data_IF_607200433098
#
_entry.id   IF_607200433098
#
_cell.length_a   1.000
_cell.length_b   1.000
_cell.length_c   1.000
_cell.angle_alpha   90.00
_cell.angle_beta   90.00
_cell.angle_gamma   90.00
#
_symmetry.space_group_name_H-M   'P 1'
#
loop_
_entity.id
_entity.type
_entity.pdbx_description
1 polymer ?
#
# COMPACT_ATOMS: atom_id res chain seq x y z
N UNK A 1 74.51 27.35 -41.62
CA UNK A 1 74.24 27.32 -40.14
C UNK A 1 73.36 27.32 -39.44
N UNK A 2 72.71 26.00 -39.04
CA UNK A 2 71.47 25.41 -38.41
C UNK A 2 70.65 26.10 -37.93
N UNK A 3 69.58 26.71 -38.51
CA UNK A 3 68.35 27.31 -37.91
C UNK A 3 67.18 26.56 -37.03
N UNK A 4 66.78 27.21 -35.90
CA UNK A 4 65.52 27.51 -35.01
C UNK A 4 64.95 26.13 -34.20
N UNK A 5 65.18 26.26 -33.08
CA UNK A 5 64.10 25.22 -31.93
C UNK A 5 62.56 26.31 -32.33
N UNK A 6 61.58 25.22 -32.47
CA UNK A 6 60.23 25.73 -32.29
C UNK A 6 59.31 24.73 -31.90
N UNK A 7 59.05 25.23 -30.73
CA UNK A 7 58.19 24.21 -29.39
C UNK A 7 57.12 25.13 -29.59
N UNK A 8 55.69 24.70 -29.99
CA UNK A 8 54.13 24.78 -29.51
C UNK A 8 53.09 23.60 -30.44
N UNK A 9 52.44 23.38 -30.25
CA UNK A 9 51.65 23.27 -28.68
C UNK A 9 49.66 22.25 -29.16
N UNK A 10 49.78 21.58 -28.03
CA UNK A 10 48.56 20.42 -27.90
C UNK A 10 46.99 21.02 -28.56
N UNK A 11 46.63 20.14 -29.03
CA UNK A 11 45.70 19.36 -29.29
C UNK A 11 45.54 17.81 -29.37
N UNK A 12 44.46 17.48 -29.30
CA UNK A 12 43.35 17.14 -28.40
C UNK A 12 42.55 15.92 -28.77
N UNK A 13 42.26 14.98 -27.58
CA UNK A 13 41.96 13.80 -27.85
C UNK A 13 41.54 13.06 -26.35
N UNK A 14 40.77 13.94 -25.28
CA UNK A 14 39.90 13.27 -24.05
C UNK A 14 38.66 12.83 -24.54
N UNK A 15 38.83 11.17 -24.96
CA UNK A 15 37.49 10.42 -25.19
C UNK A 15 36.56 10.31 -23.49
N UNK A 16 35.71 11.40 -23.71
CA UNK A 16 34.85 11.11 -22.99
C UNK A 16 33.73 9.69 -23.36
N UNK A 17 33.66 8.76 -22.48
CA UNK A 17 32.21 7.95 -22.51
C UNK A 17 31.51 8.14 -22.27
N UNK A 18 30.88 8.63 -23.07
CA UNK A 18 29.38 8.75 -23.37
C UNK A 18 28.38 6.99 -22.27
N UNK A 19 29.37 6.80 -21.22
CA UNK A 19 28.33 5.74 -20.64
C UNK A 19 26.80 6.16 -20.37
N UNK A 20 25.86 5.42 -21.35
CA UNK A 20 24.07 5.80 -21.10
C UNK A 20 24.09 5.57 -19.82
N UNK A 21 23.39 6.81 -19.45
CA UNK A 21 22.37 7.15 -18.69
C UNK A 21 21.27 6.57 -18.46
N UNK A 22 21.25 5.25 -18.47
CA UNK A 22 19.86 4.70 -18.21
C UNK A 22 19.10 4.68 -17.23
N UNK A 23 18.79 6.40 -17.33
CA UNK A 23 17.53 6.50 -16.12
C UNK A 23 16.49 5.73 -16.55
N UNK A 24 16.54 4.74 -16.06
CA UNK A 24 15.46 3.64 -15.20
C UNK A 24 14.96 4.35 -13.93
N UNK A 25 14.65 5.74 -14.00
CA UNK A 25 13.84 6.00 -12.93
C UNK A 25 12.67 5.57 -12.97
N UNK A 26 12.51 4.09 -12.25
CA UNK A 26 11.02 3.71 -11.56
C UNK A 26 11.04 5.01 -10.98
N UNK A 27 10.17 5.59 -11.50
CA UNK A 27 9.32 6.78 -10.67
C UNK A 27 8.83 5.60 -9.15
N UNK A 28 8.95 5.04 -7.98
CA UNK A 28 8.68 4.86 -7.42
C UNK A 28 7.54 5.53 -6.75
N UNK A 29 6.61 5.66 -7.71
CA UNK A 29 5.24 5.75 -7.33
C UNK A 29 5.19 5.23 -6.01
N UNK A 30 5.51 6.39 -4.92
CA UNK A 30 4.96 5.95 -2.94
C UNK A 30 3.75 5.01 -2.79
N UNK A 31 4.02 3.57 -2.79
CA UNK A 31 3.09 2.65 -3.35
C UNK A 31 1.86 2.88 -2.08
N UNK A 32 2.21 3.82 -0.97
CA UNK A 32 1.28 4.36 -0.26
C UNK A 32 0.12 5.80 -0.62
N UNK A 33 0.68 6.24 -2.03
CA UNK A 33 0.37 6.88 -2.54
C UNK A 33 -1.17 6.25 -3.57
N UNK A 34 -0.78 4.84 -4.01
CA UNK A 34 -1.79 3.81 -5.29
C UNK A 34 -2.77 3.53 -4.41
N UNK A 35 -2.88 3.82 -3.12
CA UNK A 35 -3.33 3.09 -2.21
C UNK A 35 -5.05 3.54 -2.33
N UNK A 36 -6.46 3.24 -2.75
CA UNK A 36 -7.41 3.55 -2.67
C UNK A 36 -8.35 4.09 -1.40
N UNK A 37 -8.51 5.66 -1.55
CA UNK A 37 -9.28 6.21 -0.22
C UNK A 37 -8.00 6.51 0.85
N UNK A 38 -6.85 6.87 0.64
CA UNK A 38 -5.53 6.70 1.48
C UNK A 38 -5.52 7.85 2.87
N UNK A 39 -5.92 8.80 2.75
CA UNK A 39 -6.16 9.57 3.95
C UNK A 39 -7.15 9.04 4.84
N UNK A 40 -8.21 8.27 4.08
CA UNK A 40 -9.22 8.15 4.98
C UNK A 40 -8.35 6.79 5.86
N UNK A 41 -7.93 5.94 5.33
CA UNK A 41 -7.12 5.04 5.92
C UNK A 41 -6.27 4.99 7.06
N UNK A 42 -5.54 6.34 6.77
CA UNK A 42 -4.79 6.75 7.83
C UNK A 42 -5.30 7.53 9.01
N UNK A 43 -6.22 8.13 8.72
CA UNK A 43 -7.30 8.82 9.89
C UNK A 43 -7.96 7.66 10.45
N UNK A 44 -8.12 6.66 10.13
CA UNK A 44 -8.97 5.54 10.60
C UNK A 44 -7.76 4.98 11.68
N UNK A 45 -6.09 4.49 11.06
CA UNK A 45 -4.99 4.17 11.92
C UNK A 45 -4.91 4.64 12.93
N UNK A 46 -5.06 6.53 12.86
CA UNK A 46 -4.58 7.49 14.28
C UNK A 46 -5.96 7.29 15.17
N UNK A 47 -7.03 6.98 14.50
CA UNK A 47 -7.76 6.59 15.92
C UNK A 47 -7.37 5.96 16.74
N UNK A 48 -7.39 5.97 18.08
CA UNK A 48 -7.37 5.43 19.46
C UNK A 48 -7.89 4.33 19.75
N UNK A 49 -7.31 3.49 19.56
CA UNK A 49 -7.91 1.68 19.65
C UNK A 49 -9.10 1.98 21.18
N UNK A 50 -10.43 1.54 21.24
CA UNK A 50 -11.40 1.44 22.10
C UNK A 50 -11.02 0.52 22.84
N UNK A 51 -10.83 -0.62 23.88
CA UNK A 51 -11.26 -1.61 23.97
C UNK A 51 -12.60 -2.13 24.63
N UNK A 52 -12.83 -3.48 24.23
CA UNK A 52 -14.18 -3.56 24.12
C UNK A 52 -15.28 -2.84 23.23
N UNK A 53 -14.74 -2.69 22.42
CA UNK A 53 -15.30 -1.74 20.66
C UNK A 53 -15.17 -2.74 19.87
N UNK A 54 -14.47 -3.87 19.63
CA UNK A 54 -14.54 -4.65 18.35
C UNK A 54 -13.68 -3.71 17.29
N UNK A 55 -12.62 -3.06 17.88
CA UNK A 55 -11.87 -1.70 16.95
C UNK A 55 -11.44 -2.26 15.52
N UNK A 56 -11.15 -3.80 14.88
CA UNK A 56 -10.63 -4.17 13.78
C UNK A 56 -12.07 -4.05 13.09
N UNK A 57 -12.70 -4.68 13.49
CA UNK A 57 -13.88 -4.64 12.60
C UNK A 57 -14.77 -3.54 12.35
N UNK A 58 -14.60 -2.52 13.21
CA UNK A 58 -15.18 -1.46 13.11
C UNK A 58 -14.82 -0.15 11.84
N UNK A 59 -13.13 -0.83 12.23
CA UNK A 59 -12.39 0.13 11.09
C UNK A 59 -12.13 -0.34 10.03
N UNK A 60 -12.32 -1.93 9.68
CA UNK A 60 -12.36 -2.10 8.48
C UNK A 60 -13.75 -2.53 7.33
N UNK A 61 -14.80 -2.12 8.25
CA UNK A 61 -16.12 -1.61 7.73
C UNK A 61 -16.45 -0.45 7.69
N UNK A 62 -15.95 0.40 8.19
CA UNK A 62 -15.98 1.99 7.85
C UNK A 62 -15.23 2.10 6.70
N UNK A 63 -14.18 1.22 6.44
CA UNK A 63 -13.09 1.57 5.39
C UNK A 63 -13.75 0.48 4.10
N UNK A 64 -14.17 -0.53 4.26
CA UNK A 64 -14.79 -1.25 2.68
C UNK A 64 -15.92 -0.55 2.90
N UNK A 65 -16.57 0.25 3.65
CA UNK A 65 -18.17 0.94 3.13
C UNK A 65 -18.05 2.01 2.39
N UNK A 66 -16.88 3.06 3.04
CA UNK A 66 -16.46 4.63 1.78
C UNK A 66 -15.60 3.70 0.43
N UNK A 67 -14.82 2.37 0.38
CA UNK A 67 -14.08 1.84 -0.51
C UNK A 67 -15.58 1.65 -1.86
N UNK A 68 -16.71 1.01 -1.06
CA UNK A 68 -17.84 0.49 -1.74
C UNK A 68 -18.56 1.73 -2.34
N UNK A 69 -18.70 2.56 -1.30
CA UNK A 69 -19.33 4.16 -2.26
C UNK A 69 -18.86 4.95 -3.03
N UNK A 70 -17.22 5.06 -3.31
CA UNK A 70 -16.43 4.99 -4.19
C UNK A 70 -16.12 4.50 -5.38
N UNK A 71 -16.90 3.29 -5.20
CA UNK A 71 -17.19 2.78 -6.76
C UNK A 71 -16.35 1.34 -6.74
N UNK A 72 -15.16 1.38 -5.90
CA UNK A 72 -14.27 -0.22 -5.52
C UNK A 72 -14.81 -1.26 -4.86
N UNK A 73 -14.61 -2.66 -5.86
CA UNK A 73 -15.07 -3.99 -4.75
C UNK A 73 -14.30 -3.71 -4.28
N UNK A 74 -14.41 -4.24 -2.97
CA UNK A 74 -14.09 -4.32 -1.78
C UNK A 74 -14.62 -5.37 -0.71
N UNK A 75 -14.02 -5.93 0.21
CA UNK A 75 -14.76 -7.28 1.20
C UNK A 75 -14.25 -7.14 2.47
N UNK A 76 -14.96 -7.26 3.59
CA UNK A 76 -13.85 -7.54 5.20
C UNK A 76 -13.84 -8.89 5.54
N UNK A 77 -12.26 -9.46 5.13
CA UNK A 77 -11.56 -10.52 5.57
C UNK A 77 -11.59 -10.33 7.10
N UNK A 78 -11.79 -11.93 7.58
CA UNK A 78 -11.56 -12.03 9.18
C UNK A 78 -10.30 -13.36 8.91
N UNK A 79 -9.26 -13.12 9.11
CA UNK A 79 -8.12 -13.48 9.37
C UNK A 79 -7.71 -14.10 10.85
N UNK A 80 -7.22 -15.32 10.91
CA UNK A 80 -6.34 -15.54 12.26
C UNK A 80 -4.79 -15.13 12.30
N UNK A 81 -4.38 -14.13 12.95
CA UNK A 81 -2.80 -13.55 12.83
C UNK A 81 -2.28 -14.28 13.17
N UNK A 82 -0.67 -14.71 12.96
CA UNK A 82 0.32 -15.07 12.70
C UNK A 82 1.34 -14.70 14.19
N UNK A 83 1.25 -13.58 14.80
CA UNK A 83 1.76 -13.38 15.96
C UNK A 83 0.93 -13.51 17.20
N UNK A 84 -0.24 -13.47 17.73
CA UNK A 84 -1.71 -14.24 18.65
C UNK A 84 -2.23 -14.93 18.42
N UNK A 85 -2.48 -15.75 17.13
CA UNK A 85 -3.56 -16.71 17.10
C UNK A 85 -4.63 -16.01 17.09
N UNK A 86 -5.08 -14.90 16.77
CA UNK A 86 -6.56 -13.75 17.31
C UNK A 86 -7.35 -13.67 16.09
N UNK A 87 -8.63 -13.38 16.16
CA UNK A 87 -9.18 -13.06 14.59
C UNK A 87 -9.01 -11.56 14.77
N UNK A 88 -8.89 -11.13 13.46
CA UNK A 88 -8.54 -9.98 13.18
C UNK A 88 -9.25 -9.76 11.56
N UNK A 89 -10.09 -8.42 11.91
CA UNK A 89 -10.64 -8.01 10.29
C UNK A 89 -9.79 -7.38 9.89
N UNK A 90 -9.61 -7.35 8.30
CA UNK A 90 -8.75 -6.58 7.47
C UNK A 90 -9.46 -6.47 6.36
N UNK A 91 -9.66 -5.69 4.86
CA UNK A 91 -10.54 -4.88 4.05
C UNK A 91 -9.27 -5.81 2.74
N UNK A 92 -10.30 -6.66 1.87
CA UNK A 92 -9.84 -6.92 0.54
C UNK A 92 -10.39 -5.80 -0.96
N UNK A 93 -9.73 -5.01 -1.25
CA UNK A 93 -9.88 -4.29 -2.43
C UNK A 93 -9.23 -4.41 -3.89
N UNK A 94 -10.55 -4.98 -5.04
CA UNK A 94 -9.44 -4.75 -5.85
C UNK A 94 -8.75 -3.99 -6.93
N UNK A 95 -7.71 -3.56 -6.98
CA UNK A 95 -7.03 -2.72 -7.49
C UNK A 95 -7.09 -3.22 -9.25
N UNK A 96 -6.43 -1.80 -10.05
CA UNK A 96 -5.96 -2.56 -11.20
C UNK A 96 -5.10 -3.36 -11.37
N UNK A 97 -4.28 -3.60 -10.92
CA UNK A 97 -2.68 -4.33 -10.46
C UNK A 97 -3.14 -5.59 -9.81
N UNK A 98 -4.17 -5.48 -9.35
CA UNK A 98 -4.26 -6.70 -8.56
C UNK A 98 -5.43 -6.65 -6.84
N UNK A 99 -5.23 -7.61 -6.19
CA UNK A 99 -5.61 -7.47 -5.17
C UNK A 99 -4.80 -6.93 -4.03
N UNK A 100 -5.74 -6.04 -3.24
CA UNK A 100 -4.76 -5.33 -2.21
C UNK A 100 -5.43 -5.81 -0.52
N UNK A 101 -4.80 -6.07 0.54
CA UNK A 101 -5.40 -6.42 1.74
C UNK A 101 -4.79 -5.12 2.67
N UNK A 102 -5.85 -4.77 3.37
CA UNK A 102 -5.11 -3.18 3.63
C UNK A 102 -6.02 -3.19 5.27
N UNK A 103 -5.27 -3.23 6.39
CA UNK A 103 -5.52 -3.04 7.57
C UNK A 103 -4.93 -1.55 8.45
N UNK A 104 -6.46 -0.92 8.41
CA UNK A 104 -6.61 0.30 8.80
C UNK A 104 -6.49 0.43 10.32
N UNK A 105 -6.22 -0.90 10.58
CA UNK A 105 -6.13 -1.03 12.30
C UNK A 105 -4.83 -1.00 12.71
N UNK A 106 -3.81 -1.48 11.69
CA UNK A 106 -2.19 -1.53 12.38
C UNK A 106 -1.56 -0.92 11.17
N UNK A 107 -2.12 -0.33 10.12
CA UNK A 107 -1.84 0.67 9.55
C UNK A 107 -0.96 -0.52 8.15
N UNK A 108 -1.00 -1.27 8.03
CA UNK A 108 -0.72 -2.22 7.22
C UNK A 108 -1.33 -2.23 5.99
N UNK A 109 -0.20 -2.18 4.58
CA UNK A 109 -1.22 -2.80 3.06
C UNK A 109 0.01 -4.38 2.87
N UNK A 110 -0.62 -4.66 2.04
CA UNK A 110 0.18 -6.00 1.60
C UNK A 110 -0.56 -6.18 0.31
N UNK A 111 -0.06 -7.23 -0.74
CA UNK A 111 -0.80 -7.30 -2.07
C UNK A 111 -0.75 -9.42 -1.61
N UNK A 112 -0.44 -10.00 -0.59
CA UNK A 112 -0.34 -10.91 -0.06
C UNK A 112 -1.10 -11.65 1.53
N UNK A 113 -2.22 -12.35 1.26
CA UNK A 113 -2.78 -12.14 2.58
C UNK A 113 -2.23 -13.41 3.59
N UNK A 114 -1.56 -14.07 2.99
CA UNK A 114 -0.32 -14.96 3.81
C UNK A 114 0.41 -14.05 5.38
N UNK A 115 0.93 -12.91 4.49
CA UNK A 115 1.33 -12.18 5.30
C UNK A 115 0.70 -11.01 6.55
N UNK A 116 -0.51 -11.19 6.53
CA UNK A 116 -1.08 -10.68 7.63
C UNK A 116 -2.12 -11.84 8.46
N UNK A 117 -2.11 -13.27 8.00
CA UNK A 117 -2.45 -14.20 8.83
C UNK A 117 -2.81 -14.86 7.58
N UNK A 118 -4.10 -16.28 8.50
CA UNK A 118 -4.39 -17.10 7.64
C UNK A 118 -6.06 -16.77 7.55
N UNK A 119 -6.72 -17.19 5.91
CA UNK A 119 -8.08 -16.62 5.78
C UNK A 119 -9.02 -17.83 7.05
N UNK A 120 -9.63 -17.02 7.18
CA UNK A 120 -10.91 -17.33 7.72
C UNK A 120 -12.49 -17.63 7.33
N UNK A 121 -13.17 -16.52 7.03
CA UNK A 121 -14.27 -16.24 6.22
C UNK A 121 -14.11 -14.83 5.72
N UNK A 122 -15.06 -14.53 4.82
CA UNK A 122 -15.01 -13.12 4.58
C UNK A 122 -16.71 -12.47 5.02
N UNK A 123 -16.73 -11.25 5.66
CA UNK A 123 -18.19 -10.64 5.85
C UNK A 123 -18.11 -9.52 4.56
N UNK A 124 -19.38 -9.57 4.30
CA UNK A 124 -19.96 -8.12 3.26
C UNK A 124 -20.53 -6.76 3.91
N UNK A 125 -20.65 -5.88 3.84
CA UNK A 125 -20.71 -5.10 4.39
C UNK A 125 -22.33 -5.08 4.56
N UNK A 126 -22.97 -5.02 3.48
CA UNK A 126 -24.33 -5.91 3.71
C UNK A 126 -24.91 -6.55 4.34
N UNK A 127 -24.24 -7.40 5.19
CA UNK A 127 -24.32 -8.59 5.68
C UNK A 127 -24.39 -7.85 7.59
N UNK A 128 -23.27 -6.85 7.49
CA UNK A 128 -23.04 -6.37 9.15
C UNK A 128 -24.23 -5.61 9.32
N UNK A 129 -24.44 -4.35 8.29
CA UNK A 129 -25.80 -3.60 7.84
C UNK A 129 -27.17 -4.56 8.59
N UNK A 130 -27.21 -5.62 7.98
CA UNK A 130 -28.39 -6.26 8.70
C UNK A 130 -28.15 -7.10 10.07
N UNK A 131 -26.68 -7.05 10.65
CA UNK A 131 -26.54 -7.11 11.88
C UNK A 131 -26.36 -6.19 12.54
N UNK A 132 -26.00 -5.17 12.35
CA UNK A 132 -26.42 -3.75 12.94
C UNK A 132 -27.85 -3.48 13.63
N UNK A 133 -28.85 -3.70 13.24
CA UNK A 133 -30.08 -3.66 13.61
C UNK A 133 -30.61 -4.52 14.21
N UNK A 134 -29.82 -5.57 14.68
CA UNK A 134 -31.06 -6.76 15.45
C UNK A 134 -29.96 -6.43 16.59
N UNK A 135 -28.85 -5.56 16.77
CA UNK A 135 -28.22 -5.50 17.96
C UNK A 135 -28.82 -4.08 18.89
N UNK A 136 -29.54 -3.26 18.48
CA UNK A 136 -30.10 -1.68 19.04
C UNK A 136 -31.38 -2.24 19.61
#
# INVERSE_FOLDING_TARGET
>A
MRKLVLLLTIAGGLQLSAGTLSKNQKTSENPLLSMPLAEMFWNLYRQKNTLGKFDCSNKAGLYARALQKAGFKSEIIVIRTLSRNILHAVVKVKCKDGFRYLDPTKGIQSTDLKQLGNFQYTITYAELEKLGDDWR
#
